data_IF_990181931291
#
_entry.id   IF_990181931291
#
_cell.length_a   1.000
_cell.length_b   1.000
_cell.length_c   1.000
_cell.angle_alpha   90.00
_cell.angle_beta   90.00
_cell.angle_gamma   90.00
#
_symmetry.space_group_name_H-M   'P 1'
#
loop_
_entity.id
_entity.type
_entity.pdbx_description
1 polymer ?
#
# COMPACT_ATOMS: atom_id res chain seq x y z
N UNK A 1 22.82 -10.98 -26.29
CA UNK A 1 23.68 -11.81 -25.16
C UNK A 1 22.59 -12.24 -24.12
N UNK A 2 22.22 -12.99 -23.93
CA UNK A 2 20.79 -13.42 -23.05
C UNK A 2 21.61 -14.06 -21.91
N UNK A 3 21.75 -14.03 -20.59
CA UNK A 3 22.40 -14.64 -19.42
C UNK A 3 21.17 -15.55 -19.31
N UNK A 4 21.70 -16.85 -18.84
CA UNK A 4 20.95 -18.05 -18.76
C UNK A 4 20.46 -17.98 -17.44
N UNK A 5 18.96 -18.12 -17.79
CA UNK A 5 17.82 -18.11 -16.63
C UNK A 5 18.54 -18.39 -14.95
N UNK A 6 19.49 -19.51 -15.17
CA UNK A 6 19.81 -19.83 -13.46
C UNK A 6 21.05 -18.46 -13.35
N UNK A 7 21.51 -18.06 -13.90
CA UNK A 7 22.42 -16.63 -13.55
C UNK A 7 21.71 -15.60 -13.20
N UNK A 8 20.62 -15.38 -13.99
CA UNK A 8 19.52 -14.55 -13.48
C UNK A 8 19.14 -14.65 -11.83
N UNK A 9 18.74 -16.17 -11.61
CA UNK A 9 18.26 -16.12 -10.36
C UNK A 9 19.20 -16.41 -9.16
N UNK A 10 20.69 -16.33 -9.46
CA UNK A 10 21.97 -16.73 -8.70
C UNK A 10 22.37 -14.90 -8.04
N UNK A 11 21.65 -13.90 -9.07
CA UNK A 11 22.41 -12.72 -8.83
C UNK A 11 21.56 -12.24 -7.88
N UNK A 12 19.84 -12.82 -7.24
CA UNK A 12 19.29 -12.29 -6.46
C UNK A 12 19.45 -13.08 -5.02
N UNK A 13 19.67 -12.20 -4.18
CA UNK A 13 19.27 -13.26 -2.80
C UNK A 13 17.75 -13.88 -2.46
N UNK A 14 17.60 -14.18 -1.76
CA UNK A 14 16.16 -14.42 -1.29
C UNK A 14 15.64 -13.67 -0.45
N UNK A 15 14.46 -13.24 -0.59
CA UNK A 15 13.72 -12.19 0.19
C UNK A 15 13.53 -10.67 -0.91
N UNK A 16 14.79 -10.87 -1.74
CA UNK A 16 14.52 -10.00 -2.64
C UNK A 16 13.13 -9.43 -3.20
N UNK A 17 12.54 -8.59 -2.94
CA UNK A 17 11.08 -7.93 -3.63
C UNK A 17 11.51 -6.84 -4.78
N UNK A 18 10.67 -7.46 -6.18
CA UNK A 18 11.01 -6.67 -7.27
C UNK A 18 9.24 -6.37 -7.75
N UNK A 19 9.83 -4.92 -8.28
CA UNK A 19 8.46 -4.82 -9.39
C UNK A 19 8.33 -5.56 -10.29
N UNK A 20 7.34 -5.94 -10.51
CA UNK A 20 6.88 -7.10 -12.07
C UNK A 20 5.87 -6.47 -12.68
N UNK A 21 6.07 -6.33 -13.88
CA UNK A 21 5.07 -5.70 -15.02
C UNK A 21 4.71 -6.63 -15.89
N UNK A 22 4.37 -7.73 -15.56
CA UNK A 22 3.47 -8.59 -16.33
C UNK A 22 2.37 -8.96 -16.13
N UNK A 23 1.01 -8.49 -16.47
CA UNK A 23 -0.24 -8.95 -15.77
C UNK A 23 -1.21 -10.37 -16.46
N UNK A 24 -0.38 -10.72 -17.53
CA UNK A 24 -0.95 -12.49 -17.57
C UNK A 24 0.10 -13.58 -17.89
N UNK A 25 1.69 -13.25 -17.38
CA UNK A 25 2.58 -13.90 -17.59
C UNK A 25 2.13 -14.93 -16.13
N UNK A 26 3.33 -15.98 -16.58
CA UNK A 26 3.20 -16.99 -15.28
C UNK A 26 4.82 -16.08 -14.35
N UNK A 27 4.54 -16.02 -13.04
CA UNK A 27 5.97 -16.28 -12.51
C UNK A 27 7.27 -16.94 -12.71
N UNK A 28 8.03 -15.99 -12.81
CA UNK A 28 9.47 -16.68 -13.28
C UNK A 28 9.75 -17.89 -12.07
N UNK A 29 10.19 -18.91 -12.83
CA UNK A 29 10.93 -20.20 -11.98
C UNK A 29 11.57 -19.34 -10.63
N UNK A 30 11.41 -19.69 -9.07
CA UNK A 30 12.37 -19.42 -8.70
C UNK A 30 11.86 -17.76 -7.97
N UNK A 31 10.61 -17.34 -8.12
CA UNK A 31 9.90 -15.96 -7.42
C UNK A 31 8.67 -16.43 -7.34
N UNK A 32 8.04 -16.04 -6.12
CA UNK A 32 6.79 -15.85 -5.89
C UNK A 32 6.17 -15.00 -5.82
N UNK A 33 4.52 -14.69 -6.18
CA UNK A 33 3.77 -13.27 -5.82
C UNK A 33 3.45 -13.06 -4.67
N UNK A 34 3.76 -11.80 -4.32
CA UNK A 34 3.51 -11.15 -3.07
C UNK A 34 2.03 -11.15 -2.68
N UNK A 35 1.63 -11.88 -2.92
CA UNK A 35 0.06 -12.41 -2.39
C UNK A 35 -0.22 -13.25 -1.47
N UNK A 36 0.67 -13.07 -0.55
CA UNK A 36 0.24 -13.55 0.87
C UNK A 36 0.29 -15.66 1.12
N UNK A 37 -0.33 -16.14 -0.26
CA UNK A 37 0.02 -17.55 -0.48
C UNK A 37 0.62 -18.32 -0.23
N UNK A 38 2.32 -18.08 -0.30
CA UNK A 38 3.49 -18.75 -0.16
C UNK A 38 3.57 -18.77 1.10
N UNK A 39 4.09 -19.54 2.00
CA UNK A 39 4.95 -19.47 3.27
C UNK A 39 5.80 -18.18 3.13
N UNK A 40 6.01 -17.41 4.33
CA UNK A 40 6.84 -16.33 4.28
C UNK A 40 6.89 -15.20 2.76
N UNK A 41 6.49 -15.48 1.67
CA UNK A 41 6.37 -14.29 1.47
C UNK A 41 4.97 -12.79 1.74
N UNK A 42 5.21 -11.68 1.90
CA UNK A 42 4.06 -10.92 2.08
C UNK A 42 3.03 -10.66 1.26
N UNK A 43 2.18 -10.23 1.41
CA UNK A 43 0.69 -9.80 0.87
C UNK A 43 0.79 -8.31 0.77
N UNK A 44 1.61 -7.76 -0.67
CA UNK A 44 2.15 -7.03 -1.19
C UNK A 44 0.44 -6.11 -1.69
N UNK A 45 -0.62 -6.95 -1.94
CA UNK A 45 -1.88 -6.41 -3.21
C UNK A 45 -2.62 -4.85 -2.17
N UNK A 46 -1.93 -3.93 -3.44
CA UNK A 46 -2.54 -2.44 -3.29
C UNK A 46 -1.72 -1.67 -2.20
N UNK A 47 -0.49 -2.05 -2.17
CA UNK A 47 0.42 -1.72 -0.61
C UNK A 47 1.35 -0.64 -2.06
N UNK A 48 1.83 0.05 -1.46
CA UNK A 48 3.22 1.08 -1.18
C UNK A 48 4.43 0.14 -0.72
N UNK A 49 5.84 0.47 -1.10
CA UNK A 49 6.67 -0.12 0.00
C UNK A 49 7.31 0.88 0.23
N UNK A 50 6.98 0.92 1.88
CA UNK A 50 8.12 1.93 2.46
C UNK A 50 9.01 1.25 3.34
N UNK A 51 10.04 2.18 3.54
CA UNK A 51 11.45 1.78 4.28
C UNK A 51 11.12 1.82 5.91
N UNK A 52 11.81 1.05 6.64
CA UNK A 52 11.42 0.53 7.97
C UNK A 52 12.74 1.25 8.45
N UNK A 53 12.97 1.94 9.78
CA UNK A 53 14.20 2.27 10.60
C UNK A 53 14.39 1.23 11.64
N UNK A 54 13.29 0.55 12.01
CA UNK A 54 13.93 -1.04 12.61
C UNK A 54 13.45 -2.04 12.20
N UNK A 55 14.55 -3.00 11.51
CA UNK A 55 14.36 -4.42 10.94
C UNK A 55 13.08 -5.46 12.06
N UNK A 56 13.05 -5.20 12.77
CA UNK A 56 11.55 -5.72 13.69
C UNK A 56 10.38 -5.44 13.03
N UNK A 57 10.06 -4.35 12.15
CA UNK A 57 9.00 -3.71 12.01
C UNK A 57 8.88 -4.15 10.54
N UNK A 58 9.67 -5.03 9.89
CA UNK A 58 9.57 -5.42 8.43
C UNK A 58 8.44 -6.42 8.05
N UNK A 59 7.60 -6.25 7.65
CA UNK A 59 6.14 -7.08 7.01
C UNK A 59 5.11 -6.47 8.10
N UNK A 60 5.32 -5.50 8.69
CA UNK A 60 4.02 -4.66 9.51
C UNK A 60 3.59 -4.02 8.27
N UNK A 61 2.12 -3.88 7.86
CA UNK A 61 0.93 -3.52 7.19
C UNK A 61 0.60 -2.07 7.89
N UNK A 62 0.86 -1.23 7.17
CA UNK A 62 -0.19 0.30 7.35
C UNK A 62 -0.68 1.53 6.59
N UNK A 63 -1.57 2.43 7.16
CA UNK A 63 -2.16 3.39 5.89
C UNK A 63 -3.60 2.67 5.43
N UNK A 64 -4.07 3.46 4.67
CA UNK A 64 -5.42 3.15 4.26
C UNK A 64 -5.65 3.71 2.99
N UNK A 65 -6.35 3.43 2.27
CA UNK A 65 -6.57 3.99 1.11
C UNK A 65 -7.35 5.35 0.76
N UNK A 66 -8.14 5.34 2.19
CA UNK A 66 -8.97 6.89 2.35
C UNK A 66 -8.63 7.05 4.13
N UNK A 67 -8.80 8.46 4.74
CA UNK A 67 -9.13 9.12 5.59
C UNK A 67 -10.08 9.96 5.82
N UNK A 68 -10.82 9.91 6.74
CA UNK A 68 -11.93 10.59 7.44
C UNK A 68 -11.37 11.67 8.70
N UNK A 69 -11.80 12.89 8.38
CA UNK A 69 -11.86 13.67 9.48
C UNK A 69 -13.22 14.08 10.13
N UNK A 70 -13.37 13.82 11.53
CA UNK A 70 -14.41 14.11 11.79
C UNK A 70 -14.10 15.69 13.33
N UNK A 71 -15.63 16.27 12.99
CA UNK A 71 -15.03 17.26 13.66
C UNK A 71 -16.27 17.56 15.09
N UNK A 72 -15.05 17.01 15.98
CA UNK A 72 -15.97 16.78 17.40
C UNK A 72 -16.77 17.85 17.83
N UNK A 73 -18.24 17.95 18.19
CA UNK A 73 -18.91 18.66 18.95
C UNK A 73 -18.29 19.14 20.23
N UNK A 74 -17.68 20.26 20.24
CA UNK A 74 -17.59 20.86 22.24
C UNK A 74 -19.00 20.92 22.15
N UNK A 75 -19.81 20.32 23.32
CA UNK A 75 -21.18 20.41 23.85
C UNK A 75 -21.84 21.67 23.68
N UNK A 76 -20.76 23.22 23.51
CA UNK A 76 -21.58 24.54 23.42
C UNK A 76 -22.47 24.28 22.10
N UNK A 77 -23.35 25.54 22.60
CA UNK A 77 -23.89 26.06 21.22
C UNK A 77 -23.22 27.52 21.30
N UNK A 78 -21.84 27.60 21.37
CA UNK A 78 -21.27 29.12 21.49
C UNK A 78 -20.68 29.65 20.17
N UNK A 79 -21.32 29.01 19.02
CA UNK A 79 -21.16 29.83 17.76
C UNK A 79 -19.62 29.85 17.05
N UNK A 80 -18.81 29.37 17.11
CA UNK A 80 -17.61 29.28 16.18
C UNK A 80 -17.50 28.48 14.78
N UNK A 81 -18.43 29.06 13.99
CA UNK A 81 -18.07 28.58 12.62
C UNK A 81 -19.38 28.23 11.72
N UNK A 82 -20.24 29.34 10.95
CA UNK A 82 -20.81 29.49 9.75
C UNK A 82 -22.13 28.79 9.97
N UNK A 83 -23.44 30.03 10.32
CA UNK A 83 -24.67 29.53 10.50
C UNK A 83 -25.58 30.16 9.35
N UNK A 84 -26.09 29.18 8.63
CA UNK A 84 -26.88 29.54 7.50
C UNK A 84 -28.97 28.87 7.51
N UNK A 85 -29.32 29.58 8.07
CA UNK A 85 -30.80 29.48 8.09
C UNK A 85 -31.02 28.64 9.50
N UNK A 86 -30.23 28.46 10.79
CA UNK A 86 -30.59 28.27 11.51
C UNK A 86 -29.92 26.50 12.12
N UNK A 87 -29.40 26.30 10.73
CA UNK A 87 -28.71 24.78 11.03
C UNK A 87 -27.64 25.23 10.77
N UNK A 88 -26.80 24.61 12.09
CA UNK A 88 -25.47 24.61 12.02
C UNK A 88 -24.52 23.05 11.21
N UNK A 89 -24.38 23.64 10.07
CA UNK A 89 -23.95 22.45 8.83
C UNK A 89 -22.90 21.79 9.41
N UNK A 90 -22.79 20.61 10.08
CA UNK A 90 -21.74 19.88 10.52
C UNK A 90 -22.13 18.81 9.62
N UNK A 91 -21.16 19.02 8.75
CA UNK A 91 -20.63 17.89 7.29
C UNK A 91 -19.58 17.04 7.83
N UNK A 92 -19.18 16.10 7.91
CA UNK A 92 -18.33 14.69 7.61
C UNK A 92 -17.36 15.77 6.50
N UNK A 93 -15.96 15.30 6.33
CA UNK A 93 -15.65 15.85 4.98
C UNK A 93 -15.56 14.68 3.52
N UNK A 94 -15.94 14.61 3.05
CA UNK A 94 -16.66 14.16 2.05
C UNK A 94 -14.99 12.78 1.95
N UNK A 95 -14.95 11.24 2.19
CA UNK A 95 -14.28 10.65 1.91
C UNK A 95 -12.93 11.10 0.83
N UNK A 96 -11.73 11.55 0.26
CA UNK A 96 -10.98 11.59 -0.52
C UNK A 96 -9.87 10.83 -0.89
N UNK A 97 -9.72 10.42 -2.16
CA UNK A 97 -8.74 9.54 -2.38
C UNK A 97 -7.30 10.17 -2.22
N UNK A 98 -6.56 9.98 -1.55
CA UNK A 98 -4.98 10.82 -1.55
C UNK A 98 -3.95 10.00 -2.41
N UNK A 99 -4.12 9.12 -3.24
CA UNK A 99 -2.98 8.37 -4.23
C UNK A 99 -2.79 9.47 -5.14
N UNK A 100 -1.70 9.82 -5.58
CA UNK A 100 -0.86 10.68 -6.25
C UNK A 100 -0.53 9.80 -7.86
N UNK A 101 -1.09 10.45 -8.71
CA UNK A 101 -1.05 9.35 -9.85
C UNK A 101 0.18 8.64 -10.30
N UNK A 102 -0.41 7.33 -10.60
CA UNK A 102 0.70 6.19 -10.23
C UNK A 102 -0.24 5.05 -11.23
N UNK A 103 1.50 4.17 -11.86
CA UNK A 103 0.59 3.16 -12.26
C UNK A 103 0.91 1.71 -11.51
N UNK A 104 0.40 0.44 -11.91
CA UNK A 104 0.42 -0.59 -11.37
C UNK A 104 0.86 -1.43 -11.63
N UNK A 105 1.93 -2.36 -11.18
CA UNK A 105 2.89 -3.27 -10.97
C UNK A 105 2.44 -4.55 -9.89
N UNK A 106 2.68 -5.68 -10.38
CA UNK A 106 2.84 -6.50 -9.42
C UNK A 106 4.04 -6.78 -8.14
N UNK A 107 3.74 -7.20 -7.14
CA UNK A 107 5.26 -7.58 -6.24
C UNK A 107 5.72 -9.01 -6.92
N UNK A 108 6.75 -9.31 -6.80
CA UNK A 108 7.33 -11.02 -6.74
C UNK A 108 8.69 -10.76 -5.94
N UNK A 109 8.71 -11.91 -5.32
CA UNK A 109 9.69 -12.22 -4.25
C UNK A 109 10.61 -13.32 -4.10
N UNK A 110 12.05 -13.08 -4.56
CA UNK A 110 12.76 -14.26 -5.01
C UNK A 110 12.40 -15.45 -3.45
N UNK A 111 12.31 -16.88 -3.89
CA UNK A 111 12.63 -17.38 -3.28
C UNK A 111 13.92 -18.38 -2.70
#
# INVERSE_FOLDING_TARGET
>A
MALASDEVLAAFPSGVILSWYNKAGKVPRGWALCDGKTPGVPDLTGRFLRGVADPAAVGQPGGAETHTHKVAKDGGRDGRGFEVNGTCGLGDADNRNHLPPYDTVLFIMKL
#
